data_IF_337923745625
#
_entry.id   IF_337923745625
#
_cell.length_a   1.000
_cell.length_b   1.000
_cell.length_c   1.000
_cell.angle_alpha   90.00
_cell.angle_beta   90.00
_cell.angle_gamma   90.00
#
_symmetry.space_group_name_H-M   'P 1'
#
loop_
_entity.id
_entity.type
_entity.pdbx_description
1 polymer ?
2 non-polymer ?
3 water ?
#
# COMPACT_ATOMS: atom_id res chain seq x y z
N UNK A 1 19.00 1.89 2.80
CA UNK A 1 18.19 1.17 3.82
C UNK A 1 17.93 -0.27 3.40
N UNK A 2 18.15 -1.21 4.32
CA UNK A 2 18.00 -2.62 4.01
C UNK A 2 17.47 -3.35 5.24
N UNK A 3 16.87 -4.52 4.97
CA UNK A 3 16.35 -5.39 6.01
C UNK A 3 16.74 -6.82 5.69
N UNK A 4 16.61 -7.69 6.69
CA UNK A 4 16.70 -9.12 6.42
C UNK A 4 15.77 -9.86 7.35
N UNK A 5 15.58 -11.15 7.04
CA UNK A 5 14.69 -12.03 7.79
C UNK A 5 15.53 -13.19 8.31
N UNK A 6 15.47 -13.41 9.62
CA UNK A 6 16.26 -14.46 10.26
C UNK A 6 17.72 -14.40 9.81
N UNK A 7 18.23 -13.17 9.74
CA UNK A 7 19.63 -12.98 9.46
C UNK A 7 20.07 -13.29 8.06
N UNK A 8 19.13 -13.35 7.12
CA UNK A 8 19.43 -13.73 5.76
C UNK A 8 19.94 -12.58 4.92
N UNK A 9 19.79 -12.75 3.61
CA UNK A 9 20.32 -11.79 2.67
C UNK A 9 19.55 -10.48 2.74
N UNK A 10 20.20 -9.43 2.27
CA UNK A 10 19.69 -8.07 2.38
C UNK A 10 18.51 -7.86 1.45
N UNK A 11 17.54 -7.10 1.92
CA UNK A 11 16.30 -6.80 1.20
C UNK A 11 16.18 -5.29 1.10
N UNK A 12 15.99 -4.79 -0.13
CA UNK A 12 15.88 -3.36 -0.34
C UNK A 12 14.46 -2.86 -0.58
N UNK A 13 13.57 -3.79 -0.89
CA UNK A 13 12.19 -3.46 -1.21
C UNK A 13 11.49 -4.77 -1.51
N UNK A 14 10.17 -4.71 -1.59
CA UNK A 14 9.40 -5.83 -2.08
C UNK A 14 8.79 -6.69 -0.99
N UNK A 15 8.32 -7.85 -1.41
CA UNK A 15 7.55 -8.75 -0.56
C UNK A 15 8.41 -9.93 -0.13
N UNK A 16 8.39 -10.24 1.15
CA UNK A 16 9.21 -11.29 1.71
C UNK A 16 8.40 -12.12 2.70
N UNK A 17 8.55 -13.43 2.61
CA UNK A 17 7.94 -14.32 3.58
C UNK A 17 8.68 -14.23 4.91
N UNK A 18 7.91 -14.21 5.99
CA UNK A 18 8.46 -14.20 7.35
C UNK A 18 7.79 -15.38 8.08
N UNK A 19 8.58 -16.38 8.42
CA UNK A 19 8.07 -17.62 8.99
C UNK A 19 8.13 -17.57 10.50
N UNK A 20 7.02 -17.90 11.15
CA UNK A 20 6.89 -17.74 12.60
C UNK A 20 6.33 -19.00 13.22
N UNK A 21 6.75 -19.27 14.44
CA UNK A 21 6.21 -20.37 15.24
C UNK A 21 5.01 -19.87 16.03
N UNK A 22 3.91 -20.60 15.94
CA UNK A 22 2.69 -20.22 16.64
C UNK A 22 2.34 -21.31 17.65
N UNK A 23 1.65 -20.90 18.71
CA UNK A 23 1.12 -21.85 19.67
C UNK A 23 0.29 -22.90 18.92
N UNK A 24 0.64 -24.19 19.01
CA UNK A 24 -0.11 -25.19 18.25
C UNK A 24 -1.52 -25.40 18.76
N UNK A 25 -1.77 -25.09 20.02
CA UNK A 25 -3.09 -25.21 20.62
C UNK A 25 -3.58 -23.80 20.95
N UNK A 26 -4.83 -23.53 20.61
CA UNK A 26 -5.48 -22.27 20.96
C UNK A 26 -6.94 -22.59 21.27
N UNK A 27 -7.42 -22.08 22.38
CA UNK A 27 -8.80 -22.30 22.75
C UNK A 27 -9.66 -21.11 22.33
N UNK A 28 -10.93 -21.36 21.95
CA UNK A 28 -11.83 -20.23 21.65
C UNK A 28 -11.78 -19.16 22.73
N UNK A 29 -11.31 -17.97 22.37
CA UNK A 29 -11.14 -16.87 23.31
C UNK A 29 -9.72 -16.51 23.62
N UNK A 30 -8.76 -17.35 23.23
CA UNK A 30 -7.35 -17.13 23.56
C UNK A 30 -6.71 -16.13 22.60
N UNK A 31 -5.52 -15.66 22.97
CA UNK A 31 -4.82 -14.61 22.26
C UNK A 31 -3.45 -15.13 21.82
N UNK A 32 -3.18 -15.05 20.52
CA UNK A 32 -1.92 -15.47 19.94
C UNK A 32 -1.00 -14.27 19.78
N UNK A 33 0.27 -14.43 20.16
CA UNK A 33 1.25 -13.37 20.05
C UNK A 33 2.31 -13.76 19.03
N UNK A 34 2.53 -12.89 18.04
CA UNK A 34 3.55 -13.09 17.01
C UNK A 34 4.57 -11.98 17.17
N UNK A 35 5.75 -12.33 17.67
CA UNK A 35 6.81 -11.36 17.94
C UNK A 35 7.72 -11.29 16.70
N UNK A 36 7.47 -10.31 15.84
CA UNK A 36 8.25 -10.19 14.61
C UNK A 36 9.63 -9.60 14.85
N UNK A 37 9.90 -9.06 16.04
CA UNK A 37 11.26 -8.65 16.36
C UNK A 37 12.22 -9.84 16.33
N UNK A 38 11.70 -11.05 16.49
CA UNK A 38 12.54 -12.23 16.46
C UNK A 38 12.96 -12.61 15.04
N UNK A 39 12.45 -11.90 14.03
CA UNK A 39 12.72 -12.29 12.65
C UNK A 39 13.16 -11.17 11.74
N UNK A 40 12.57 -9.98 11.85
CA UNK A 40 12.81 -8.91 10.90
C UNK A 40 13.74 -7.88 11.51
N UNK A 41 14.82 -7.57 10.82
CA UNK A 41 15.75 -6.54 11.26
C UNK A 41 16.07 -5.63 10.09
N UNK A 42 16.33 -4.35 10.39
CA UNK A 42 16.65 -3.40 9.35
C UNK A 42 17.78 -2.50 9.80
N UNK A 43 18.44 -1.87 8.83
CA UNK A 43 19.57 -1.02 9.15
C UNK A 43 19.73 0.06 8.09
N UNK A 44 20.54 1.04 8.46
CA UNK A 44 20.95 2.13 7.59
C UNK A 44 22.20 1.71 6.83
N UNK A 45 22.19 1.89 5.51
CA UNK A 45 23.28 1.33 4.72
C UNK A 45 24.54 2.17 4.72
N UNK A 46 24.51 3.38 5.30
CA UNK A 46 25.71 4.18 5.49
C UNK A 46 26.18 4.18 6.93
N UNK A 47 25.25 4.14 7.88
CA UNK A 47 25.60 4.28 9.28
C UNK A 47 25.86 5.73 9.63
N UNK A 48 26.17 5.93 10.91
CA UNK A 48 26.55 7.25 11.39
C UNK A 48 25.46 8.30 11.34
N UNK A 49 24.20 7.91 11.17
CA UNK A 49 23.09 8.86 11.13
C UNK A 49 23.32 9.94 10.07
N UNK A 50 23.91 9.54 8.94
CA UNK A 50 24.22 10.48 7.87
C UNK A 50 22.99 10.78 7.01
N UNK A 51 22.33 9.74 6.49
CA UNK A 51 21.09 9.86 5.73
C UNK A 51 20.06 8.97 6.42
N UNK A 52 19.44 9.50 7.48
CA UNK A 52 18.64 8.69 8.37
C UNK A 52 17.39 8.17 7.67
N UNK A 53 17.08 6.91 7.92
CA UNK A 53 15.89 6.28 7.38
C UNK A 53 14.72 6.42 8.33
N UNK A 54 13.53 6.60 7.75
CA UNK A 54 12.30 6.78 8.52
C UNK A 54 11.30 5.74 8.04
N UNK A 55 10.90 4.85 8.93
CA UNK A 55 10.04 3.76 8.53
C UNK A 55 8.78 3.73 9.36
N UNK A 56 7.66 3.39 8.72
CA UNK A 56 6.39 3.24 9.40
C UNK A 56 5.65 2.09 8.73
N UNK A 57 4.64 1.59 9.42
CA UNK A 57 3.74 0.60 8.87
C UNK A 57 2.50 1.30 8.33
N UNK A 58 1.88 0.69 7.33
CA UNK A 58 0.98 1.40 6.45
C UNK A 58 -0.46 0.92 6.61
N UNK A 59 -1.36 1.89 6.68
CA UNK A 59 -2.79 1.67 6.54
C UNK A 59 -3.10 0.59 5.52
N UNK A 60 -4.00 -0.31 5.89
CA UNK A 60 -4.40 -1.41 5.06
C UNK A 60 -3.76 -2.73 5.42
N UNK A 61 -2.61 -2.71 6.10
CA UNK A 61 -2.02 -3.94 6.60
C UNK A 61 -3.09 -4.74 7.35
N UNK A 62 -3.17 -6.04 7.08
CA UNK A 62 -4.32 -6.78 7.55
C UNK A 62 -4.00 -8.26 7.63
N UNK A 63 -4.91 -9.00 8.26
CA UNK A 63 -4.84 -10.44 8.19
C UNK A 63 -5.15 -10.91 6.77
N UNK A 64 -4.86 -12.18 6.52
CA UNK A 64 -5.08 -12.81 5.23
C UNK A 64 -5.81 -14.14 5.41
N UNK A 67 -7.76 -15.68 7.87
CA UNK A 67 -7.89 -14.97 9.13
C UNK A 67 -8.50 -13.59 8.92
N UNK A 68 -9.05 -13.37 7.72
CA UNK A 68 -9.57 -12.04 7.38
C UNK A 68 -10.61 -11.56 8.37
N UNK A 69 -11.29 -12.47 9.07
CA UNK A 69 -12.33 -12.08 10.00
C UNK A 69 -11.81 -11.85 11.41
N UNK A 70 -10.52 -12.02 11.65
CA UNK A 70 -9.98 -11.93 12.99
C UNK A 70 -9.79 -10.47 13.41
N UNK A 71 -9.95 -10.24 14.72
CA UNK A 71 -9.58 -8.98 15.34
C UNK A 71 -8.17 -9.11 15.90
N UNK A 72 -7.53 -7.97 16.09
CA UNK A 72 -6.22 -8.04 16.69
C UNK A 72 -5.65 -6.69 17.00
N UNK A 73 -4.39 -6.71 17.40
CA UNK A 73 -3.64 -5.51 17.68
C UNK A 73 -2.27 -5.67 17.05
N UNK A 74 -1.68 -4.53 16.70
CA UNK A 74 -0.34 -4.48 16.16
C UNK A 74 0.48 -3.51 17.01
N UNK A 75 1.51 -4.04 17.65
CA UNK A 75 2.43 -3.21 18.40
C UNK A 75 3.56 -2.76 17.49
N UNK A 76 3.79 -1.46 17.43
CA UNK A 76 4.90 -0.91 16.66
C UNK A 76 5.49 0.26 17.40
N UNK A 77 6.76 0.12 17.78
CA UNK A 77 7.55 1.24 18.25
C UNK A 77 6.80 2.14 19.22
N UNK A 78 6.46 1.55 20.36
CA UNK A 78 5.92 2.20 21.56
C UNK A 78 4.42 2.47 21.48
N UNK A 79 3.72 2.02 20.44
CA UNK A 79 2.28 2.23 20.31
C UNK A 79 1.63 0.91 19.92
N UNK A 80 0.46 0.64 20.49
CA UNK A 80 -0.32 -0.54 20.12
C UNK A 80 -1.54 -0.07 19.35
N UNK A 81 -1.61 -0.44 18.08
CA UNK A 81 -2.66 -0.06 17.16
C UNK A 81 -3.68 -1.17 17.03
N UNK A 82 -4.94 -0.82 16.81
CA UNK A 82 -5.89 -1.83 16.32
C UNK A 82 -5.38 -2.39 14.99
N UNK A 83 -5.64 -3.67 14.79
CA UNK A 83 -5.23 -4.37 13.57
C UNK A 83 -6.46 -5.11 13.04
N UNK A 84 -6.75 -5.03 11.75
CA UNK A 84 -5.95 -4.38 10.70
C UNK A 84 -5.75 -2.88 10.85
N UNK A 85 -4.64 -2.38 10.30
CA UNK A 85 -4.31 -0.97 10.44
C UNK A 85 -5.27 -0.12 9.62
N UNK A 86 -5.88 0.87 10.27
CA UNK A 86 -6.74 1.83 9.59
C UNK A 86 -6.07 3.18 9.43
N UNK A 87 -4.81 3.29 9.85
CA UNK A 87 -4.05 4.52 9.81
C UNK A 87 -2.60 4.08 9.67
N UNK A 88 -1.74 5.00 9.28
CA UNK A 88 -0.31 4.73 9.31
C UNK A 88 0.19 4.86 10.75
N UNK A 89 1.19 4.04 11.07
CA UNK A 89 1.77 4.09 12.40
C UNK A 89 2.75 5.25 12.55
N UNK A 90 3.24 5.41 13.78
CA UNK A 90 4.34 6.31 14.06
C UNK A 90 5.58 5.88 13.29
N UNK A 91 6.54 6.80 13.21
CA UNK A 91 7.78 6.58 12.49
C UNK A 91 8.88 6.11 13.43
N UNK A 92 9.62 5.10 12.98
CA UNK A 92 10.86 4.67 13.61
C UNK A 92 12.01 5.16 12.75
N UNK A 93 13.02 5.74 13.38
CA UNK A 93 14.17 6.27 12.67
C UNK A 93 15.38 5.35 12.84
N UNK A 94 16.02 5.03 11.72
CA UNK A 94 17.11 4.07 11.67
C UNK A 94 18.31 4.72 11.01
N UNK A 95 19.42 4.81 11.74
CA UNK A 95 20.60 5.48 11.24
C UNK A 95 21.90 4.73 11.46
N UNK A 96 21.83 3.60 12.15
CA UNK A 96 22.99 2.76 12.47
C UNK A 96 23.09 1.64 11.45
N UNK A 97 24.33 1.25 11.15
CA UNK A 97 24.55 0.12 10.26
C UNK A 97 24.28 -1.21 10.95
N UNK A 98 24.31 -1.25 12.26
CA UNK A 98 24.02 -2.49 12.97
C UNK A 98 22.54 -2.83 12.82
N UNK A 99 22.21 -4.07 12.46
CA UNK A 99 20.79 -4.42 12.30
C UNK A 99 19.98 -4.13 13.55
N UNK A 100 18.79 -3.56 13.34
CA UNK A 100 17.87 -3.30 14.43
C UNK A 100 16.65 -4.20 14.27
N UNK A 101 16.45 -5.17 15.16
CA UNK A 101 15.18 -5.91 15.15
C UNK A 101 14.01 -4.95 15.21
N UNK A 102 13.00 -5.19 14.40
CA UNK A 102 11.87 -4.26 14.35
C UNK A 102 11.02 -4.42 15.61
N UNK A 103 10.63 -3.33 16.26
CA UNK A 103 9.82 -3.40 17.49
C UNK A 103 8.36 -3.62 17.09
N UNK A 104 8.07 -4.86 16.70
CA UNK A 104 6.84 -5.18 16.00
C UNK A 104 6.29 -6.51 16.51
N UNK A 105 5.06 -6.47 17.00
CA UNK A 105 4.37 -7.64 17.49
C UNK A 105 2.94 -7.60 17.00
N UNK A 106 2.43 -8.76 16.62
CA UNK A 106 1.05 -8.93 16.18
C UNK A 106 0.32 -9.76 17.21
N UNK A 107 -0.83 -9.26 17.66
CA UNK A 107 -1.69 -9.95 18.62
C UNK A 107 -2.94 -10.41 17.89
N UNK A 108 -3.21 -11.71 17.93
CA UNK A 108 -4.29 -12.31 17.16
C UNK A 108 -5.30 -12.92 18.11
N UNK A 109 -6.56 -12.54 17.96
CA UNK A 109 -7.67 -13.17 18.66
C UNK A 109 -8.61 -13.78 17.62
N UNK A 110 -8.57 -15.10 17.40
CA UNK A 110 -9.46 -15.74 16.42
C UNK A 110 -10.93 -15.40 16.65
N UNK A 116 -11.21 -27.62 14.65
CA UNK A 116 -10.09 -28.28 14.02
C UNK A 116 -8.90 -27.37 13.78
N UNK A 117 -8.26 -27.52 12.62
CA UNK A 117 -7.17 -26.64 12.25
C UNK A 117 -7.76 -25.27 11.92
N UNK A 118 -7.21 -24.23 12.57
CA UNK A 118 -7.63 -22.86 12.34
C UNK A 118 -6.61 -22.09 11.51
N UNK A 119 -5.33 -22.38 11.71
CA UNK A 119 -4.25 -21.80 10.92
C UNK A 119 -3.43 -22.95 10.36
N UNK A 120 -3.21 -22.91 9.05
CA UNK A 120 -2.42 -23.94 8.37
C UNK A 120 -0.96 -23.51 8.30
N UNK A 121 -0.06 -24.47 8.48
CA UNK A 121 1.34 -24.23 8.20
C UNK A 121 1.50 -23.85 6.74
N UNK A 122 2.28 -22.80 6.48
CA UNK A 122 2.55 -22.37 5.13
C UNK A 122 1.59 -21.35 4.54
N UNK A 123 0.49 -21.06 5.20
CA UNK A 123 -0.45 -20.07 4.70
C UNK A 123 -0.09 -18.69 5.24
N UNK A 124 -0.26 -17.67 4.40
CA UNK A 124 -0.07 -16.29 4.81
C UNK A 124 -1.21 -15.90 5.74
N UNK A 125 -0.86 -15.49 6.97
CA UNK A 125 -1.86 -15.10 7.95
C UNK A 125 -1.95 -13.59 8.13
N UNK A 126 -0.97 -12.84 7.64
CA UNK A 126 -1.05 -11.39 7.69
C UNK A 126 -0.11 -10.82 6.65
N UNK A 127 -0.46 -9.63 6.16
CA UNK A 127 0.35 -8.89 5.20
C UNK A 127 0.60 -7.52 5.79
N UNK A 128 1.85 -7.24 6.15
CA UNK A 128 2.21 -6.00 6.82
C UNK A 128 3.04 -5.17 5.85
N UNK A 129 2.50 -4.01 5.48
CA UNK A 129 3.15 -3.10 4.55
C UNK A 129 3.94 -2.07 5.34
N UNK A 130 5.22 -1.95 4.99
CA UNK A 130 6.14 -1.04 5.64
C UNK A 130 6.65 -0.06 4.59
N UNK A 131 6.70 1.21 4.97
CA UNK A 131 7.14 2.29 4.10
C UNK A 131 8.43 2.87 4.64
N UNK A 132 9.38 3.11 3.74
CA UNK A 132 10.65 3.72 4.08
C UNK A 132 10.84 4.99 3.26
N UNK A 133 11.31 6.04 3.91
CA UNK A 133 11.80 7.23 3.22
C UNK A 133 12.93 7.78 4.07
N UNK A 134 14.02 8.18 3.42
CA UNK A 134 15.21 8.64 4.12
C UNK A 134 15.16 10.16 4.25
N UNK A 135 16.32 10.80 4.30
CA UNK A 135 16.39 12.21 4.67
C UNK A 135 16.92 13.09 3.56
N UNK A 136 17.95 12.64 2.85
CA UNK A 136 18.63 13.42 1.83
C UNK A 136 17.91 13.27 0.49
N UNK A 137 17.92 14.35 -0.29
CA UNK A 137 17.29 14.32 -1.60
C UNK A 137 15.82 13.96 -1.51
N UNK A 138 15.40 13.04 -2.37
CA UNK A 138 14.03 12.57 -2.36
C UNK A 138 13.76 11.60 -1.22
N UNK A 139 14.78 11.16 -0.52
CA UNK A 139 14.62 10.10 0.46
C UNK A 139 14.49 8.70 -0.12
N UNK A 140 14.46 8.57 -1.45
CA UNK A 140 14.41 7.29 -2.15
C UNK A 140 13.44 6.35 -1.49
N UNK A 141 12.15 6.67 -1.53
CA UNK A 141 11.16 5.87 -0.80
C UNK A 141 11.05 4.45 -1.34
N UNK A 142 10.75 3.54 -0.43
CA UNK A 142 10.65 2.14 -0.75
C UNK A 142 9.47 1.53 -0.03
N UNK A 143 8.88 0.52 -0.65
CA UNK A 143 7.80 -0.25 -0.06
C UNK A 143 8.32 -1.65 0.23
N UNK A 144 8.00 -2.13 1.43
CA UNK A 144 8.22 -3.51 1.81
C UNK A 144 6.88 -4.12 2.22
N UNK A 145 6.69 -5.39 1.90
CA UNK A 145 5.58 -6.13 2.48
C UNK A 145 6.13 -7.38 3.16
N UNK A 146 5.71 -7.59 4.39
CA UNK A 146 6.07 -8.76 5.18
C UNK A 146 4.87 -9.68 5.20
N UNK A 147 4.99 -10.82 4.52
CA UNK A 147 3.96 -11.84 4.52
C UNK A 147 4.25 -12.82 5.66
N UNK A 148 3.43 -12.77 6.69
CA UNK A 148 3.65 -13.59 7.88
C UNK A 148 3.05 -14.97 7.63
N UNK A 149 3.87 -16.01 7.87
CA UNK A 149 3.51 -17.39 7.59
C UNK A 149 3.82 -18.24 8.80
N UNK A 150 2.87 -19.08 9.21
CA UNK A 150 3.09 -20.00 10.32
C UNK A 150 3.89 -21.22 9.88
N UNK A 151 4.86 -21.60 10.73
CA UNK A 151 5.60 -22.84 10.50
C UNK A 151 4.81 -24.08 10.87
N UNK A 152 3.73 -23.95 11.63
CA UNK A 152 3.02 -25.10 12.19
C UNK A 152 1.52 -24.87 12.14
N UNK A 153 0.79 -25.98 12.27
CA UNK A 153 -0.65 -25.91 12.44
C UNK A 153 -0.99 -25.25 13.78
N UNK A 154 -2.13 -24.56 13.80
CA UNK A 154 -2.76 -24.13 15.04
C UNK A 154 -4.17 -24.69 15.04
N UNK A 155 -4.52 -25.42 16.09
CA UNK A 155 -5.79 -26.12 16.16
C UNK A 155 -6.62 -25.53 17.30
N UNK A 156 -7.94 -25.56 17.11
CA UNK A 156 -8.87 -25.11 18.13
C UNK A 156 -9.61 -26.30 18.74
N UNK B 1 -19.24 -1.54 -0.29
CA UNK B 1 -18.53 -0.55 -1.15
C UNK B 1 -18.03 -1.26 -2.41
N UNK B 2 -18.27 -0.65 -3.57
CA UNK B 2 -17.92 -1.30 -4.83
C UNK B 2 -17.48 -0.24 -5.82
N UNK B 3 -16.64 -0.65 -6.76
CA UNK B 3 -16.16 0.21 -7.83
C UNK B 3 -16.29 -0.53 -9.15
N UNK B 4 -16.18 0.21 -10.25
CA UNK B 4 -15.97 -0.44 -11.53
C UNK B 4 -15.13 0.47 -12.41
N UNK B 5 -14.71 -0.08 -13.53
CA UNK B 5 -13.80 0.57 -14.48
C UNK B 5 -14.47 0.54 -15.84
N UNK B 6 -14.63 1.70 -16.45
CA UNK B 6 -15.27 1.81 -17.77
C UNK B 6 -16.58 1.03 -17.81
N UNK B 7 -17.37 1.14 -16.74
CA UNK B 7 -18.66 0.50 -16.69
C UNK B 7 -18.65 -1.01 -16.58
N UNK B 8 -17.52 -1.59 -16.16
CA UNK B 8 -17.38 -3.03 -16.11
C UNK B 8 -17.98 -3.61 -14.85
N UNK B 9 -17.60 -4.87 -14.59
CA UNK B 9 -18.16 -5.59 -13.46
C UNK B 9 -17.65 -5.01 -12.14
N UNK B 10 -18.45 -5.21 -11.09
CA UNK B 10 -18.18 -4.62 -9.80
C UNK B 10 -16.94 -5.22 -9.16
N UNK B 11 -16.21 -4.36 -8.45
CA UNK B 11 -14.94 -4.68 -7.82
C UNK B 11 -15.07 -4.37 -6.33
N UNK B 12 -14.75 -5.34 -5.50
CA UNK B 12 -14.86 -5.15 -4.07
C UNK B 12 -13.53 -4.99 -3.37
N UNK B 13 -12.47 -5.41 -4.05
CA UNK B 13 -11.11 -5.31 -3.53
C UNK B 13 -10.17 -5.80 -4.62
N UNK B 14 -8.89 -5.61 -4.39
CA UNK B 14 -7.88 -6.23 -5.22
C UNK B 14 -7.31 -5.27 -6.25
N UNK B 15 -6.54 -5.86 -7.16
CA UNK B 15 -5.82 -5.10 -8.18
C UNK B 15 -6.57 -5.17 -9.49
N UNK B 16 -6.75 -4.00 -10.12
CA UNK B 16 -7.43 -3.88 -11.40
C UNK B 16 -6.57 -3.05 -12.35
N UNK B 17 -6.48 -3.52 -13.59
CA UNK B 17 -5.83 -2.76 -14.65
C UNK B 17 -6.80 -1.72 -15.19
N UNK B 18 -6.31 -0.49 -15.34
CA UNK B 18 -7.11 0.64 -15.81
C UNK B 18 -6.41 1.20 -17.04
N UNK B 19 -7.05 1.06 -18.19
CA UNK B 19 -6.46 1.47 -19.46
C UNK B 19 -6.93 2.86 -19.83
N UNK B 20 -5.98 3.69 -20.25
CA UNK B 20 -6.22 5.10 -20.54
C UNK B 20 -5.72 5.40 -21.95
N UNK B 21 -6.40 6.34 -22.59
CA UNK B 21 -5.98 6.84 -23.89
C UNK B 21 -5.32 8.19 -23.68
N UNK B 22 -4.07 8.29 -24.09
CA UNK B 22 -3.27 9.50 -23.91
C UNK B 22 -2.90 10.06 -25.27
N UNK B 23 -2.84 11.39 -25.36
CA UNK B 23 -2.33 12.01 -26.56
C UNK B 23 -1.00 11.36 -26.94
N UNK B 24 -0.83 10.91 -28.17
CA UNK B 24 0.41 10.19 -28.53
C UNK B 24 1.64 11.07 -28.55
N UNK B 25 1.49 12.39 -28.53
CA UNK B 25 2.62 13.31 -28.51
C UNK B 25 2.43 14.28 -27.36
N UNK B 26 3.47 14.47 -26.57
CA UNK B 26 3.50 15.47 -25.50
C UNK B 26 4.58 16.47 -25.85
N UNK B 27 4.26 17.76 -25.74
CA UNK B 27 5.24 18.77 -26.11
C UNK B 27 6.21 19.00 -24.96
N UNK B 28 7.46 19.32 -25.26
CA UNK B 28 8.45 19.52 -24.20
C UNK B 28 7.98 20.52 -23.16
N UNK B 29 8.24 20.20 -21.90
CA UNK B 29 7.88 21.05 -20.79
C UNK B 29 6.43 20.96 -20.37
N UNK B 30 5.55 20.41 -21.21
CA UNK B 30 4.15 20.27 -20.86
C UNK B 30 3.94 19.07 -19.95
N UNK B 31 2.97 19.18 -19.05
CA UNK B 31 2.63 18.08 -18.18
C UNK B 31 1.67 17.14 -18.89
N UNK B 32 1.90 15.84 -18.72
CA UNK B 32 0.98 14.79 -19.17
C UNK B 32 -0.04 14.57 -18.08
N UNK B 33 -1.33 14.65 -18.44
CA UNK B 33 -2.40 14.49 -17.49
C UNK B 33 -3.12 13.18 -17.75
N UNK B 34 -3.28 12.38 -16.69
CA UNK B 34 -4.03 11.13 -16.75
C UNK B 34 -5.26 11.34 -15.87
N UNK B 35 -6.43 11.49 -16.49
CA UNK B 35 -7.66 11.76 -15.75
C UNK B 35 -8.37 10.45 -15.50
N UNK B 36 -8.20 9.90 -14.29
CA UNK B 36 -8.81 8.61 -13.99
C UNK B 36 -10.27 8.72 -13.61
N UNK B 37 -10.78 9.94 -13.38
CA UNK B 37 -12.20 10.11 -13.11
C UNK B 37 -13.04 9.66 -14.30
N UNK B 38 -12.46 9.61 -15.49
CA UNK B 38 -13.17 9.14 -16.68
C UNK B 38 -13.29 7.63 -16.73
N UNK B 39 -12.68 6.92 -15.78
CA UNK B 39 -12.53 5.48 -15.87
C UNK B 39 -12.92 4.71 -14.62
N UNK B 40 -12.75 5.29 -13.44
CA UNK B 40 -13.02 4.57 -12.21
C UNK B 40 -14.14 5.29 -11.47
N UNK B 41 -15.16 4.52 -11.09
CA UNK B 41 -16.23 5.03 -10.26
C UNK B 41 -16.50 4.07 -9.11
N UNK B 42 -16.95 4.61 -7.99
CA UNK B 42 -17.23 3.78 -6.83
C UNK B 42 -18.52 4.25 -6.19
N UNK B 43 -19.14 3.36 -5.43
CA UNK B 43 -20.40 3.69 -4.80
C UNK B 43 -20.55 2.95 -3.48
N UNK B 44 -21.44 3.48 -2.66
CA UNK B 44 -21.93 2.82 -1.47
C UNK B 44 -22.97 1.79 -1.86
N UNK B 45 -22.86 0.61 -1.26
CA UNK B 45 -23.73 -0.49 -1.69
C UNK B 45 -25.08 -0.50 -1.01
N UNK B 46 -25.32 0.39 -0.05
CA UNK B 46 -26.61 0.51 0.60
C UNK B 46 -27.28 1.88 0.41
N UNK B 47 -26.51 2.95 0.28
CA UNK B 47 -27.06 4.27 0.14
C UNK B 47 -27.52 4.88 1.46
N UNK B 48 -28.03 6.10 1.36
CA UNK B 48 -28.57 6.78 2.52
C UNK B 48 -27.58 7.13 3.61
N UNK B 49 -26.28 7.01 3.35
CA UNK B 49 -25.27 7.30 4.36
C UNK B 49 -25.50 6.50 5.64
N UNK B 50 -26.10 5.32 5.47
CA UNK B 50 -26.35 4.41 6.58
C UNK B 50 -25.07 3.78 7.09
N UNK B 51 -24.18 3.39 6.16
CA UNK B 51 -22.87 2.80 6.47
C UNK B 51 -21.90 3.47 5.49
N UNK B 52 -21.51 4.70 5.82
CA UNK B 52 -20.77 5.53 4.89
C UNK B 52 -19.37 4.98 4.67
N UNK B 53 -18.94 5.02 3.41
CA UNK B 53 -17.62 4.55 3.02
C UNK B 53 -16.63 5.71 3.01
N UNK B 54 -15.44 5.44 3.54
CA UNK B 54 -14.37 6.42 3.65
C UNK B 54 -13.20 5.90 2.85
N UNK B 55 -12.83 6.62 1.80
CA UNK B 55 -11.77 6.15 0.90
C UNK B 55 -10.68 7.20 0.80
N UNK B 56 -9.43 6.73 0.80
CA UNK B 56 -8.29 7.58 0.56
C UNK B 56 -7.25 6.79 -0.23
N UNK B 57 -6.25 7.50 -0.71
CA UNK B 57 -5.13 6.86 -1.37
C UNK B 57 -3.97 6.75 -0.39
N UNK B 58 -3.08 5.81 -0.67
CA UNK B 58 -2.22 5.27 0.38
C UNK B 58 -0.76 5.56 0.08
N UNK B 59 -0.07 5.98 1.13
CA UNK B 59 1.38 6.07 1.15
C UNK B 59 2.04 4.92 0.41
N UNK B 60 3.03 5.26 -0.40
CA UNK B 60 3.77 4.30 -1.16
C UNK B 60 3.31 4.16 -2.59
N UNK B 61 2.09 4.60 -2.91
CA UNK B 61 1.63 4.61 -4.29
C UNK B 61 2.67 5.32 -5.13
N UNK B 62 3.00 4.76 -6.29
CA UNK B 62 4.14 5.27 -7.01
C UNK B 62 4.05 5.01 -8.52
N UNK B 63 4.98 5.62 -9.24
CA UNK B 63 5.12 5.32 -10.66
C UNK B 63 5.68 3.91 -10.83
N UNK B 64 5.63 3.44 -12.08
CA UNK B 64 6.14 2.13 -12.45
C UNK B 64 6.71 2.22 -13.86
N UNK B 65 7.50 1.23 -14.23
CA UNK B 65 7.97 1.14 -15.59
C UNK B 65 8.74 2.37 -16.03
N UNK B 66 8.47 2.82 -17.26
CA UNK B 66 9.23 3.92 -17.85
C UNK B 66 9.18 5.17 -16.97
N UNK B 67 8.15 5.30 -16.14
CA UNK B 67 8.01 6.48 -15.30
C UNK B 67 8.59 6.30 -13.90
N UNK B 68 9.20 5.14 -13.62
CA UNK B 68 9.59 4.81 -12.25
C UNK B 68 10.41 5.92 -11.61
N UNK B 69 11.23 6.62 -12.38
CA UNK B 69 12.12 7.65 -11.85
C UNK B 69 11.51 9.05 -11.95
N UNK B 70 10.30 9.17 -12.47
CA UNK B 70 9.66 10.47 -12.57
C UNK B 70 9.21 10.98 -11.20
N UNK B 71 9.08 12.30 -11.11
CA UNK B 71 8.49 12.98 -9.96
C UNK B 71 7.37 13.85 -10.51
N UNK B 72 6.12 13.48 -10.18
CA UNK B 72 4.93 14.14 -10.66
C UNK B 72 4.03 14.55 -9.50
N UNK B 73 2.73 14.61 -9.79
CA UNK B 73 1.76 15.00 -8.77
C UNK B 73 0.49 14.21 -8.96
N UNK B 74 -0.27 14.09 -7.88
CA UNK B 74 -1.53 13.37 -7.88
C UNK B 74 -2.62 14.30 -7.34
N UNK B 75 -3.68 14.47 -8.12
CA UNK B 75 -4.87 15.20 -7.69
C UNK B 75 -5.84 14.20 -7.07
N UNK B 76 -6.23 14.43 -5.83
CA UNK B 76 -7.22 13.58 -5.17
C UNK B 76 -8.21 14.47 -4.44
N UNK B 77 -9.45 14.49 -4.92
CA UNK B 77 -10.52 15.16 -4.18
C UNK B 77 -10.15 16.61 -3.91
N UNK B 78 -9.66 17.28 -4.96
CA UNK B 78 -9.34 18.71 -5.00
C UNK B 78 -8.03 19.08 -4.33
N UNK B 79 -7.23 18.10 -3.91
CA UNK B 79 -5.94 18.36 -3.29
C UNK B 79 -4.86 17.77 -4.18
N UNK B 80 -3.78 18.50 -4.38
CA UNK B 80 -2.64 17.98 -5.12
C UNK B 80 -1.60 17.49 -4.13
N UNK B 81 -1.08 16.29 -4.38
CA UNK B 81 -0.05 15.67 -3.59
C UNK B 81 1.15 15.38 -4.48
N UNK B 82 2.37 15.51 -3.99
CA UNK B 82 3.50 14.98 -4.75
C UNK B 82 3.28 13.48 -4.95
N UNK B 83 3.72 13.00 -6.11
CA UNK B 83 3.63 11.59 -6.47
C UNK B 83 5.04 11.18 -6.86
N UNK B 84 5.57 10.07 -6.32
CA UNK B 84 4.87 9.09 -5.45
C UNK B 84 4.39 9.63 -4.10
N UNK B 85 3.31 9.03 -3.59
CA UNK B 85 2.75 9.46 -2.33
C UNK B 85 3.70 9.10 -1.20
N UNK B 86 4.11 10.09 -0.42
CA UNK B 86 4.87 9.84 0.80
C UNK B 86 3.98 9.83 2.04
N UNK B 87 2.67 10.05 1.85
CA UNK B 87 1.70 10.05 2.94
C UNK B 87 0.42 9.47 2.37
N UNK B 88 -0.56 9.24 3.24
CA UNK B 88 -1.91 9.02 2.75
C UNK B 88 -2.54 10.35 2.35
N UNK B 89 -3.63 10.26 1.61
CA UNK B 89 -4.36 11.45 1.18
C UNK B 89 -5.53 11.72 2.12
N UNK B 90 -6.18 12.86 1.89
CA UNK B 90 -7.44 13.19 2.54
C UNK B 90 -8.51 12.17 2.17
N UNK B 91 -9.60 12.17 2.94
CA UNK B 91 -10.63 11.15 2.86
C UNK B 91 -11.82 11.67 2.06
N UNK B 92 -12.29 10.86 1.12
CA UNK B 92 -13.54 11.08 0.41
C UNK B 92 -14.61 10.17 1.01
N UNK B 93 -15.73 10.74 1.40
CA UNK B 93 -16.87 9.98 1.89
C UNK B 93 -17.85 9.68 0.77
N UNK B 94 -18.31 8.43 0.71
CA UNK B 94 -19.29 8.01 -0.28
C UNK B 94 -20.41 7.31 0.50
N UNK B 95 -21.60 7.89 0.47
CA UNK B 95 -22.72 7.34 1.21
C UNK B 95 -23.90 6.98 0.33
N UNK B 96 -23.83 7.29 -0.95
CA UNK B 96 -24.93 7.06 -1.88
C UNK B 96 -24.59 5.94 -2.85
N UNK B 97 -25.63 5.29 -3.38
CA UNK B 97 -25.45 4.27 -4.40
C UNK B 97 -25.10 4.86 -5.76
N UNK B 98 -25.24 6.17 -5.92
CA UNK B 98 -24.84 6.81 -7.15
C UNK B 98 -23.35 6.53 -7.40
N UNK B 99 -22.97 6.06 -8.59
CA UNK B 99 -21.55 5.81 -8.84
C UNK B 99 -20.80 7.14 -8.95
N UNK B 100 -19.85 7.35 -8.03
CA UNK B 100 -19.08 8.57 -8.04
C UNK B 100 -17.77 8.36 -8.79
N UNK B 101 -17.54 9.08 -9.89
CA UNK B 101 -16.21 9.03 -10.50
C UNK B 101 -15.16 9.41 -9.48
N UNK B 102 -14.10 8.62 -9.41
CA UNK B 102 -13.05 8.92 -8.45
C UNK B 102 -12.39 10.24 -8.84
N UNK B 103 -12.29 11.21 -7.92
CA UNK B 103 -11.68 12.52 -8.27
C UNK B 103 -10.16 12.41 -8.27
N UNK B 104 -9.63 11.79 -9.31
CA UNK B 104 -8.26 11.30 -9.32
C UNK B 104 -7.63 11.62 -10.66
N UNK B 105 -6.54 12.38 -10.62
CA UNK B 105 -5.76 12.69 -11.82
C UNK B 105 -4.30 12.55 -11.46
N UNK B 106 -3.51 12.08 -12.42
CA UNK B 106 -2.08 11.95 -12.30
C UNK B 106 -1.44 12.92 -13.29
N UNK B 107 -0.51 13.73 -12.79
CA UNK B 107 0.22 14.70 -13.60
C UNK B 107 1.66 14.25 -13.70
N UNK B 108 2.14 14.06 -14.93
CA UNK B 108 3.46 13.51 -15.19
C UNK B 108 4.23 14.56 -15.98
N UNK B 109 5.43 14.89 -15.52
CA UNK B 109 6.22 15.88 -16.21
C UNK B 109 7.38 15.20 -16.91
N UNK B 110 7.45 15.26 -18.26
CA UNK B 110 8.59 14.71 -19.00
C UNK B 110 9.51 15.81 -19.54
N UNK B 115 14.50 12.95 -25.12
CA UNK B 115 13.86 12.77 -26.41
C UNK B 115 13.56 11.32 -26.74
N UNK B 116 12.32 11.04 -27.12
CA UNK B 116 11.92 9.70 -27.49
C UNK B 116 10.64 9.22 -26.84
N UNK B 117 10.61 7.94 -26.46
CA UNK B 117 9.40 7.34 -25.92
C UNK B 117 9.28 7.69 -24.44
N UNK B 118 8.20 8.38 -24.09
CA UNK B 118 7.92 8.72 -22.69
C UNK B 118 7.20 7.58 -21.99
N UNK B 119 6.20 7.01 -22.67
CA UNK B 119 5.38 5.94 -22.14
C UNK B 119 5.24 4.88 -23.22
N UNK B 120 5.43 3.62 -22.86
CA UNK B 120 5.25 2.51 -23.79
C UNK B 120 3.83 1.98 -23.66
N UNK B 121 3.20 1.68 -24.79
CA UNK B 121 1.89 1.05 -24.74
C UNK B 121 1.96 -0.22 -23.89
N UNK B 122 0.97 -0.38 -23.03
CA UNK B 122 0.77 -1.62 -22.34
C UNK B 122 1.52 -1.79 -21.04
N UNK B 123 2.50 -0.95 -20.75
CA UNK B 123 3.24 -1.06 -19.50
C UNK B 123 2.47 -0.35 -18.38
N UNK B 124 2.60 -0.90 -17.17
CA UNK B 124 2.06 -0.23 -16.00
C UNK B 124 2.90 1.00 -15.72
N UNK B 125 2.25 2.17 -15.68
CA UNK B 125 2.96 3.42 -15.42
C UNK B 125 2.74 3.93 -14.01
N UNK B 126 1.76 3.40 -13.28
CA UNK B 126 1.57 3.80 -11.89
C UNK B 126 0.75 2.73 -11.21
N UNK B 127 1.02 2.56 -9.92
CA UNK B 127 0.27 1.65 -9.06
C UNK B 127 -0.30 2.49 -7.93
N UNK B 128 -1.60 2.73 -7.98
CA UNK B 128 -2.26 3.63 -7.04
C UNK B 128 -3.05 2.77 -6.06
N UNK B 129 -2.63 2.79 -4.80
CA UNK B 129 -3.25 2.00 -3.76
C UNK B 129 -4.32 2.84 -3.08
N UNK B 130 -5.53 2.30 -3.03
CA UNK B 130 -6.69 2.96 -2.44
C UNK B 130 -7.20 2.11 -1.29
N UNK B 131 -7.57 2.79 -0.21
CA UNK B 131 -8.04 2.14 0.99
C UNK B 131 -9.47 2.55 1.27
N UNK B 132 -10.30 1.57 1.59
CA UNK B 132 -11.68 1.78 1.98
C UNK B 132 -11.89 1.25 3.39
N UNK B 133 -12.57 2.03 4.20
CA UNK B 133 -13.15 1.55 5.45
C UNK B 133 -14.50 2.23 5.59
N UNK B 134 -15.50 1.47 6.04
CA UNK B 134 -16.83 2.01 6.22
C UNK B 134 -17.01 2.52 7.65
N UNK B 135 -18.23 2.47 8.15
CA UNK B 135 -18.56 3.08 9.42
C UNK B 135 -19.05 2.09 10.46
N UNK B 136 -19.90 1.15 10.08
CA UNK B 136 -20.50 0.22 11.03
C UNK B 136 -19.56 -0.94 11.31
N UNK B 137 -19.66 -1.48 12.53
CA UNK B 137 -18.85 -2.63 12.89
C UNK B 137 -17.37 -2.36 12.73
N UNK B 138 -16.68 -3.30 12.09
CA UNK B 138 -15.26 -3.17 11.81
C UNK B 138 -14.97 -2.17 10.70
N UNK B 139 -16.00 -1.78 9.97
CA UNK B 139 -15.84 -1.03 8.74
C UNK B 139 -15.46 -1.88 7.54
N UNK B 140 -15.22 -3.17 7.74
CA UNK B 140 -14.84 -4.11 6.67
C UNK B 140 -13.82 -3.44 5.72
N UNK B 141 -12.66 -3.09 6.23
CA UNK B 141 -11.68 -2.41 5.39
C UNK B 141 -11.29 -3.24 4.18
N UNK B 142 -11.02 -2.53 3.08
CA UNK B 142 -10.66 -3.15 1.83
C UNK B 142 -9.52 -2.39 1.18
N UNK B 143 -8.66 -3.13 0.49
CA UNK B 143 -7.56 -2.57 -0.27
C UNK B 143 -7.84 -2.76 -1.75
N UNK B 144 -7.68 -1.68 -2.51
CA UNK B 144 -7.72 -1.71 -3.96
C UNK B 144 -6.40 -1.19 -4.49
N UNK B 145 -5.96 -1.74 -5.61
CA UNK B 145 -4.84 -1.17 -6.34
C UNK B 145 -5.27 -0.95 -7.78
N UNK B 146 -4.98 0.23 -8.30
CA UNK B 146 -5.31 0.62 -9.67
C UNK B 146 -3.99 0.65 -10.42
N UNK B 147 -3.80 -0.32 -11.32
CA UNK B 147 -2.62 -0.36 -12.19
C UNK B 147 -2.96 0.42 -13.47
N UNK B 148 -2.33 1.56 -13.63
CA UNK B 148 -2.66 2.49 -14.71
C UNK B 148 -1.79 2.14 -15.92
N UNK B 149 -2.44 1.92 -17.06
CA UNK B 149 -1.78 1.46 -18.28
C UNK B 149 -2.26 2.29 -19.46
N UNK B 150 -1.32 2.73 -20.30
CA UNK B 150 -1.69 3.47 -21.50
C UNK B 150 -1.93 2.52 -22.66
N UNK B 151 -3.04 2.73 -23.38
CA UNK B 151 -3.33 1.89 -24.53
C UNK B 151 -2.32 2.10 -25.64
N UNK B 152 -1.70 3.28 -25.69
CA UNK B 152 -0.78 3.60 -26.76
C UNK B 152 0.44 4.29 -26.19
N UNK B 153 1.48 4.35 -27.01
CA UNK B 153 2.70 5.00 -26.60
C UNK B 153 2.52 6.51 -26.62
N UNK B 154 3.34 7.17 -25.83
CA UNK B 154 3.42 8.63 -25.78
C UNK B 154 4.87 8.98 -26.08
N UNK B 155 5.07 9.81 -27.09
CA UNK B 155 6.42 10.19 -27.52
C UNK B 155 6.56 11.70 -27.42
N UNK B 156 7.77 12.14 -27.19
CA UNK B 156 8.09 13.55 -27.10
C UNK B 156 8.96 13.94 -28.28
N UNK B 157 8.66 15.05 -28.97
CA UNK B 157 9.54 15.48 -30.06
C UNK B 157 10.96 15.71 -29.55
N UNK B 158 11.92 15.49 -30.45
CA UNK B 158 13.33 15.71 -30.14
C UNK B 158 13.81 17.10 -30.55
N UNK B 159 13.04 17.83 -31.35
CA UNK B 159 13.46 19.15 -31.78
C UNK B 159 14.54 19.15 -32.83
N UNK B 160 14.71 18.04 -33.54
CA UNK B 160 15.77 17.93 -34.52
C UNK B 160 15.66 18.96 -35.63
#
# INVERSE_FOLDING_TARGET
FSCNVDGGSSIGAGTTSVYVNLDPVIQPGQNLVVDLSQHISCWNDYGGWYDTDHINLVQGSAFAGSLQSYKGSLYWNNVTYPFPLTTNTNVLDIGDKTPMPLPLKLYITPVGAAGGVVIKAGEVIARIHMYKIATLGSGNPRNFTWNIISNNSVVMPTGGHHHHHH
FSCNVDGGSSIGAGTTSVYVNLDPVIQPGQNLVVDLSQHISCWNDYGGWYDTDHINLVQGSAFAGSLQSYKGSLYWNNVTYPFPLTTNTNVLDIGDKTPMPLPLKLYITPVGAAGGVVIKAGEVIARIHMYKIATLGSGNPRNFTWNIISNNSVVMPTGGHHHHHH
#
